data_IF_011845847663
#
_entry.id   IF_011845847663
#
_cell.length_a   1.000
_cell.length_b   1.000
_cell.length_c   1.000
_cell.angle_alpha   90.00
_cell.angle_beta   90.00
_cell.angle_gamma   90.00
#
_symmetry.space_group_name_H-M   'P 1'
#
loop_
_entity.id
_entity.type
_entity.pdbx_description
1 polymer ?
#
# COMPACT_ATOMS: atom_id res chain seq x y z
N UNK A 1 9.19 -18.17 -26.83
CA UNK A 1 9.85 -17.76 -25.93
C UNK A 1 11.28 -17.94 -26.00
N UNK A 2 12.66 -17.53 -27.43
CA UNK A 2 13.82 -17.90 -27.28
C UNK A 2 14.29 -18.71 -25.99
N UNK A 3 15.19 -19.83 -25.90
CA UNK A 3 16.38 -19.99 -24.60
C UNK A 3 17.53 -18.54 -24.50
N UNK A 4 17.16 -17.94 -23.29
CA UNK A 4 18.11 -16.99 -22.91
C UNK A 4 19.00 -17.49 -22.14
N UNK A 5 20.42 -17.55 -22.16
CA UNK A 5 21.50 -18.01 -21.15
C UNK A 5 21.75 -16.96 -20.32
N UNK A 6 21.03 -17.49 -19.04
CA UNK A 6 21.22 -16.35 -17.97
C UNK A 6 22.72 -16.75 -16.89
N UNK A 7 23.36 -15.73 -16.98
CA UNK A 7 25.01 -15.54 -16.03
C UNK A 7 24.83 -14.32 -15.60
N UNK A 8 25.13 -14.33 -14.05
CA UNK A 8 25.97 -15.51 -13.48
C UNK A 8 24.76 -16.31 -13.05
N UNK A 9 25.51 -17.36 -12.50
CA UNK A 9 24.50 -18.94 -12.37
C UNK A 9 24.03 -18.85 -11.04
N UNK A 10 22.13 -18.85 -10.76
CA UNK A 10 21.92 -18.27 -9.49
C UNK A 10 21.91 -19.02 -8.74
N UNK A 11 23.33 -19.63 -7.60
CA UNK A 11 23.66 -20.69 -6.44
C UNK A 11 24.49 -19.52 -5.62
N UNK A 12 23.43 -19.28 -4.53
CA UNK A 12 24.02 -18.68 -3.04
C UNK A 12 23.31 -19.90 -2.07
N UNK A 13 24.32 -20.07 -1.12
CA UNK A 13 24.41 -21.15 0.02
C UNK A 13 24.52 -20.71 1.47
N UNK A 14 23.18 -20.24 2.56
CA UNK A 14 22.14 -20.96 1.95
C UNK A 14 21.16 -20.04 0.92
N UNK A 15 20.14 -20.51 0.83
CA UNK A 15 19.55 -19.47 -0.60
C UNK A 15 18.80 -18.20 0.23
N UNK A 16 19.04 -16.96 -0.51
CA UNK A 16 18.53 -15.94 0.46
C UNK A 16 17.13 -16.02 1.07
N UNK A 17 16.21 -15.13 1.69
CA UNK A 17 15.02 -15.73 2.31
C UNK A 17 14.46 -15.03 0.55
N UNK A 18 13.46 -16.34 0.21
CA UNK A 18 12.63 -15.86 -1.09
C UNK A 18 11.18 -15.49 -0.53
N UNK A 19 10.79 -14.15 -1.31
CA UNK A 19 9.35 -13.24 -0.63
C UNK A 19 8.56 -13.25 -1.97
N UNK A 20 7.24 -14.08 -1.65
CA UNK A 20 6.69 -13.48 -2.85
C UNK A 20 5.26 -12.79 -2.27
N UNK A 21 5.00 -11.41 -3.05
CA UNK A 21 3.90 -10.33 -3.42
C UNK A 21 2.78 -10.94 -3.49
N UNK A 22 1.38 -10.69 -3.00
CA UNK A 22 0.45 -10.77 -3.56
C UNK A 22 -1.10 -10.16 -2.85
N UNK A 23 -1.86 -9.69 -3.46
CA UNK A 23 -2.96 -8.70 -3.18
C UNK A 23 -4.19 -10.01 -2.35
N UNK A 24 -4.16 -11.34 -2.98
CA UNK A 24 -5.32 -12.47 -3.07
C UNK A 24 -4.76 -13.02 -2.09
N UNK A 25 -5.70 -13.75 -1.46
CA UNK A 25 -5.81 -14.55 0.19
C UNK A 25 -4.91 -15.90 -0.56
N UNK A 26 -5.79 -16.54 -1.74
CA UNK A 26 -5.19 -17.66 -2.42
C UNK A 26 -3.64 -17.08 -2.31
N UNK A 27 -2.76 -16.36 -2.70
CA UNK A 27 -1.29 -15.86 -3.05
C UNK A 27 -0.82 -16.54 -1.27
N UNK A 28 -1.85 -15.69 -0.51
CA UNK A 28 -0.92 -15.91 0.71
C UNK A 28 -1.01 -17.49 1.59
N UNK A 29 -2.24 -18.47 1.09
CA UNK A 29 -1.80 -19.52 1.32
C UNK A 29 -0.94 -20.52 0.51
N UNK A 30 -0.91 -20.20 -0.73
CA UNK A 30 0.27 -20.92 -1.33
C UNK A 30 1.43 -20.47 -1.06
N UNK A 31 2.11 -18.91 -0.93
CA UNK A 31 3.11 -18.39 0.14
C UNK A 31 3.45 -19.80 1.38
N UNK A 32 2.45 -19.87 2.12
CA UNK A 32 2.33 -20.47 3.62
C UNK A 32 2.60 -22.01 3.31
N UNK A 33 1.86 -22.40 2.28
CA UNK A 33 1.95 -23.98 2.14
C UNK A 33 3.56 -24.21 1.29
N UNK A 34 3.84 -23.16 0.71
CA UNK A 34 5.94 -23.38 0.22
C UNK A 34 6.50 -23.08 1.12
N UNK A 35 6.45 -22.11 2.12
CA UNK A 35 7.40 -21.70 3.50
C UNK A 35 7.70 -20.58 2.54
N UNK A 36 7.56 -20.00 1.76
CA UNK A 36 7.98 -18.47 1.25
C UNK A 36 7.31 -17.51 1.90
N UNK A 37 8.11 -16.29 2.27
CA UNK A 37 8.03 -15.33 3.25
C UNK A 37 6.64 -14.81 2.10
N UNK A 38 5.63 -13.89 2.63
CA UNK A 38 4.40 -13.13 2.17
C UNK A 38 3.95 -12.10 2.42
N UNK A 39 4.48 -11.01 1.32
CA UNK A 39 3.92 -9.53 1.26
C UNK A 39 3.02 -9.25 0.88
N UNK A 40 1.88 -9.06 1.70
CA UNK A 40 0.39 -8.66 1.20
C UNK A 40 0.66 -6.89 1.29
N UNK A 41 -0.06 -6.72 0.12
CA UNK A 41 -0.91 -5.09 -0.14
C UNK A 41 -1.79 -4.94 -0.05
N UNK A 42 -2.53 -4.86 0.87
CA UNK A 42 -4.05 -4.58 0.58
C UNK A 42 -4.54 -3.09 0.25
N UNK A 43 -5.10 -2.58 -0.80
CA UNK A 43 -5.65 -1.38 -0.54
C UNK A 43 -6.85 -1.50 -0.84
N UNK A 44 -8.12 -2.66 -0.63
CA UNK A 44 -9.34 -2.45 -0.53
C UNK A 44 -9.92 -2.62 0.08
N UNK A 45 -11.06 -1.58 0.54
CA UNK A 45 -12.08 -1.64 1.53
C UNK A 45 -12.86 -2.81 2.65
N UNK A 46 -12.99 -2.76 3.68
CA UNK A 46 -13.40 -3.93 4.32
C UNK A 46 -15.06 -3.27 4.69
N UNK A 47 -15.58 -1.99 4.17
CA UNK A 47 -17.14 -1.96 3.55
C UNK A 47 -18.18 -2.72 2.95
N UNK A 48 -17.43 -4.19 2.55
CA UNK A 48 -18.68 -4.65 1.70
C UNK A 48 -18.85 -6.41 2.36
N UNK A 49 -18.67 -6.49 3.34
CA UNK A 49 -18.78 -7.31 4.41
C UNK A 49 -19.21 -6.89 5.70
N UNK A 50 -20.56 -7.43 5.88
CA UNK A 50 -21.35 -6.96 6.92
C UNK A 50 -21.01 -7.66 8.35
N UNK A 51 -20.02 -7.40 8.67
CA UNK A 51 -19.53 -8.18 10.06
C UNK A 51 -19.42 -6.83 10.60
N UNK A 52 -20.15 -5.94 11.89
CA UNK A 52 -20.24 -4.95 12.41
C UNK A 52 -19.01 -5.70 13.81
N UNK A 53 -18.55 -5.14 14.12
CA UNK A 53 -17.58 -5.63 14.73
C UNK A 53 -15.81 -5.75 14.59
N UNK A 54 -14.87 -5.00 13.53
CA UNK A 54 -13.53 -5.01 13.72
C UNK A 54 -13.64 -3.31 13.10
N UNK A 55 -13.27 -3.19 14.44
CA UNK A 55 -12.87 -1.44 14.86
C UNK A 55 -11.50 -1.16 14.21
N UNK A 56 -11.68 -0.19 13.39
CA UNK A 56 -10.81 0.84 12.76
C UNK A 56 -9.74 1.01 12.28
N UNK A 57 -9.17 -0.34 11.57
CA UNK A 57 -8.22 -0.04 10.28
C UNK A 57 -8.45 0.41 8.89
N UNK A 58 -9.52 0.82 8.88
CA UNK A 58 -9.42 0.94 7.12
C UNK A 58 -8.95 2.43 7.18
N UNK A 59 -10.61 3.27 8.23
CA UNK A 59 -10.83 4.96 8.54
C UNK A 59 -8.96 5.03 8.92
N UNK A 60 -8.40 4.92 9.91
CA UNK A 60 -6.92 5.22 10.09
C UNK A 60 -6.03 4.56 9.10
N UNK A 61 -6.09 3.91 8.39
CA UNK A 61 -5.35 3.65 6.92
C UNK A 61 -5.19 4.79 5.82
N UNK A 62 -6.39 5.09 5.83
CA UNK A 62 -7.13 6.55 4.61
C UNK A 62 -6.89 7.23 5.32
N UNK A 63 -6.48 8.10 6.53
CA UNK A 63 -6.56 9.08 6.78
C UNK A 63 -4.66 9.14 6.67
N UNK A 64 -4.17 8.23 7.15
CA UNK A 64 -2.72 8.07 7.19
C UNK A 64 -1.95 8.12 5.41
N UNK A 65 -2.33 7.01 4.79
CA UNK A 65 -2.50 7.62 3.06
C UNK A 65 -2.92 9.29 2.59
N UNK A 66 -3.79 10.00 3.34
CA UNK A 66 -3.98 11.19 2.60
C UNK A 66 -2.86 11.92 3.35
N UNK A 67 -2.67 12.15 4.57
CA UNK A 67 -1.17 12.71 4.85
C UNK A 67 -0.46 12.44 4.34
N UNK A 68 0.08 11.32 4.55
CA UNK A 68 1.54 10.99 3.74
C UNK A 68 2.10 11.16 2.34
N UNK A 69 0.75 10.95 1.16
CA UNK A 69 0.79 11.38 -0.04
C UNK A 69 0.71 13.07 -0.23
N UNK A 70 -0.49 13.50 0.60
CA UNK A 70 -0.94 15.08 0.34
C UNK A 70 -0.69 15.70 1.12
N UNK A 71 -0.19 15.21 2.59
CA UNK A 71 0.62 16.79 3.29
C UNK A 71 2.29 16.38 3.97
N UNK A 72 2.62 15.11 3.98
CA UNK A 72 3.82 15.04 4.08
C UNK A 72 4.87 15.45 3.22
N UNK A 73 5.79 15.89 3.54
CA UNK A 73 7.07 17.02 2.27
C UNK A 73 8.00 15.74 3.18
N UNK A 74 8.68 15.11 1.82
CA UNK A 74 9.76 14.06 2.02
C UNK A 74 10.73 14.46 1.87
N UNK A 75 11.88 14.03 2.76
CA UNK A 75 13.47 14.82 2.51
C UNK A 75 14.04 14.57 1.27
N UNK A 76 13.90 13.31 0.47
CA UNK A 76 14.67 12.97 -0.49
C UNK A 76 13.48 13.97 -2.03
N UNK A 77 12.36 13.77 -1.84
CA UNK A 77 11.77 14.09 -2.85
C UNK A 77 11.63 15.89 -2.85
N UNK A 78 11.98 16.19 -1.72
CA UNK A 78 11.60 17.99 -1.11
C UNK A 78 9.92 18.71 -1.74
N UNK A 79 9.03 17.49 -2.00
CA UNK A 79 7.52 17.95 -2.18
C UNK A 79 6.91 16.45 -1.61
N UNK A 80 5.44 16.52 -1.78
CA UNK A 80 4.48 15.84 -1.58
C UNK A 80 4.17 14.59 -2.72
N UNK A 81 4.61 13.29 -2.24
CA UNK A 81 4.11 12.06 -3.45
C UNK A 81 3.76 12.74 -4.41
N UNK A 82 2.07 13.15 -4.16
CA UNK A 82 0.84 13.71 -5.10
C UNK A 82 1.32 14.76 -6.10
N UNK A 83 2.39 15.53 -5.33
CA UNK A 83 2.71 16.53 -6.25
C UNK A 83 4.38 16.06 -7.34
N UNK A 84 4.93 15.16 -7.01
CA UNK A 84 5.61 14.44 -7.25
C UNK A 84 5.28 14.18 -8.99
N UNK A 85 4.33 13.08 -8.68
CA UNK A 85 3.32 12.76 -9.50
C UNK A 85 2.12 13.46 -10.32
N UNK A 86 2.33 14.59 -9.89
CA UNK A 86 1.25 15.59 -11.13
C UNK A 86 -0.23 15.72 -10.45
N UNK A 87 -0.34 14.89 -9.51
CA UNK A 87 -2.07 14.07 -9.35
C UNK A 87 -2.70 16.12 -8.58
N UNK A 88 -1.51 16.97 -7.91
CA UNK A 88 -2.16 18.10 -7.39
C UNK A 88 -0.64 19.21 -7.55
N UNK A 89 -0.91 20.22 -7.95
CA UNK A 89 0.47 20.89 -7.68
C UNK A 89 0.20 22.18 -6.08
N UNK A 90 -1.25 21.89 -5.46
CA UNK A 90 -1.27 22.31 -4.15
C UNK A 90 -0.71 21.25 -2.81
N UNK A 91 -0.12 22.04 -2.21
CA UNK A 91 0.40 21.76 -0.97
C UNK A 91 -0.92 21.23 -0.08
N UNK A 92 -1.20 20.31 0.46
CA UNK A 92 -2.40 20.36 1.46
C UNK A 92 -2.02 19.91 2.98
N UNK A 93 -2.95 20.69 3.76
CA UNK A 93 -2.67 21.01 5.07
C UNK A 93 -3.57 20.09 5.74
N UNK A 94 -3.22 19.84 6.86
CA UNK A 94 -4.14 19.01 8.12
C UNK A 94 -5.50 19.49 8.47
N UNK A 95 -5.31 20.82 8.18
CA UNK A 95 -6.82 21.53 8.31
C UNK A 95 -7.72 21.20 6.95
N UNK A 96 -7.05 21.18 6.20
CA UNK A 96 -7.56 20.58 4.55
C UNK A 96 -8.23 19.55 4.74
N UNK A 97 -7.48 18.51 5.19
CA UNK A 97 -7.60 17.09 5.24
C UNK A 97 -9.18 16.90 6.10
N UNK A 98 -9.25 17.85 7.35
CA UNK A 98 -10.11 17.51 8.37
C UNK A 98 -11.48 17.88 7.88
N UNK A 99 -11.48 19.29 7.07
CA UNK A 99 -12.46 19.58 6.45
C UNK A 99 -13.12 18.34 5.41
N UNK A 100 -12.24 17.64 4.52
CA UNK A 100 -12.51 16.88 3.48
C UNK A 100 -13.30 15.80 4.04
N UNK A 101 -13.24 15.96 5.56
CA UNK A 101 -13.74 14.50 6.25
C UNK A 101 -14.67 14.81 6.74
N UNK A 102 -15.14 15.98 7.19
CA UNK A 102 -16.46 16.75 7.97
C UNK A 102 -17.34 16.95 6.72
N UNK A 103 -17.03 17.42 5.14
CA UNK A 103 -17.71 17.33 3.94
C UNK A 103 -18.02 15.88 3.32
N UNK A 104 -17.90 14.81 3.99
CA UNK A 104 -17.91 13.40 3.39
C UNK A 104 -18.63 13.06 4.52
N UNK A 105 -18.78 13.17 5.54
CA UNK A 105 -19.79 12.72 6.56
C UNK A 105 -21.02 13.83 6.50
N UNK A 106 -21.16 14.85 6.00
CA UNK A 106 -22.73 15.61 5.79
C UNK A 106 -22.72 15.04 4.36
N UNK A 107 -22.74 14.61 3.62
CA UNK A 107 -22.81 13.63 2.33
C UNK A 107 -22.76 12.07 2.46
N UNK A 108 -23.40 12.11 3.90
CA UNK A 108 -23.63 9.88 3.91
C UNK A 108 -25.13 10.36 4.95
#
# INVERSE_FOLDING_TARGET
>A
MPPRNVLPKPVQRPHPPIWMSGTQPESAVLAGERGIGFMHFSLSDPFRDGREGALLPGHALAIYFMHYNFVRIHQTLRCTPAMEVGVTDKLWSLDDMAALVEASEESA
#
